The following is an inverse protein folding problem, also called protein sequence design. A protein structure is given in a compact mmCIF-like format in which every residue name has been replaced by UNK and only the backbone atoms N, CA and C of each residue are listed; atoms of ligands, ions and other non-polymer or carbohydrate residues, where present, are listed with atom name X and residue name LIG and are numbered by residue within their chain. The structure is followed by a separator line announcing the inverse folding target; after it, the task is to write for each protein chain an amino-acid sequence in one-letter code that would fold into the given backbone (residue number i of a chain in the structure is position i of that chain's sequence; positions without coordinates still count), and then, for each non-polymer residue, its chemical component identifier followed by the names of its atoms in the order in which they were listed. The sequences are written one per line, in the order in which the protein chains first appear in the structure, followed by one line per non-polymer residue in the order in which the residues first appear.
data_IF_604939994371
#
_entry.id   IF_604939994371
#
_cell.length_a   1.000
_cell.length_b   1.000
_cell.length_c   1.000
_cell.angle_alpha   90.00
_cell.angle_beta   90.00
_cell.angle_gamma   90.00
#
_symmetry.space_group_name_H-M   'P 1'
#
loop_
_entity.id
_entity.type
_entity.pdbx_description
1 polymer ?
#
# COMPACT_ATOMS: atom_id res chain seq x y z
N UNK A 1 -9.49 18.10 -27.28
CA UNK A 1 -10.43 17.95 -27.68
C UNK A 1 -11.23 18.87 -28.26
N UNK A 2 -12.13 19.18 -29.76
CA UNK A 2 -12.75 20.15 -30.07
C UNK A 2 -14.03 19.91 -28.99
N UNK A 3 -15.03 21.16 -28.57
CA UNK A 3 -15.77 21.09 -27.96
C UNK A 3 -17.15 20.14 -28.36
N UNK A 4 -17.30 20.49 -29.60
CA UNK A 4 -18.07 19.45 -30.13
C UNK A 4 -18.41 17.89 -29.68
N UNK A 5 -16.90 17.22 -29.80
CA UNK A 5 -16.53 15.95 -29.19
C UNK A 5 -16.90 15.68 -27.54
N UNK A 6 -16.49 16.78 -26.90
CA UNK A 6 -16.93 16.35 -25.05
C UNK A 6 -18.19 16.32 -25.34
N UNK A 7 -19.67 16.77 -25.96
CA UNK A 7 -20.79 16.93 -25.64
C UNK A 7 -21.66 15.52 -25.84
N UNK A 8 -20.64 14.55 -26.05
CA UNK A 8 -21.46 12.91 -26.20
C UNK A 8 -20.71 12.35 -25.43
N UNK A 9 -20.13 12.34 -24.56
CA UNK A 9 -18.90 11.72 -23.54
C UNK A 9 -19.79 11.20 -22.02
N UNK A 10 -20.40 9.98 -22.32
CA UNK A 10 -21.13 9.60 -20.70
C UNK A 10 -19.97 8.96 -19.89
N UNK A 11 -19.78 9.25 -18.54
CA UNK A 11 -19.21 8.35 -17.74
C UNK A 11 -19.45 8.01 -16.21
N UNK A 12 -19.77 6.37 -15.94
CA UNK A 12 -20.86 6.29 -15.21
C UNK A 12 -19.98 4.69 -14.98
N UNK A 13 -20.63 4.34 -13.85
CA UNK A 13 -20.20 2.86 -12.86
C UNK A 13 -20.11 1.98 -14.06
N UNK A 14 -19.42 1.05 -14.01
CA UNK A 14 -19.53 -0.53 -14.84
C UNK A 14 -20.91 -0.97 -14.70
N UNK A 15 -21.11 -2.15 -15.13
CA UNK A 15 -22.63 -2.96 -14.82
C UNK A 15 -22.35 -4.55 -15.95
N UNK A 16 -22.99 -5.03 -15.27
CA UNK A 16 -22.22 -6.53 -15.52
C UNK A 16 -22.18 -7.09 -17.11
N UNK A 17 -23.75 -6.53 -17.73
CA UNK A 17 -23.60 -6.26 -18.85
C UNK A 17 -22.58 -5.34 -19.98
N UNK A 18 -21.68 -4.65 -19.32
CA UNK A 18 -20.27 -4.30 -19.63
C UNK A 18 -19.22 -5.29 -19.77
N UNK A 19 -18.87 -6.24 -19.44
CA UNK A 19 -18.05 -7.45 -18.54
C UNK A 19 -17.25 -7.07 -19.97
N UNK A 20 -18.31 -7.52 -21.30
CA UNK A 20 -17.66 -8.16 -22.56
C UNK A 20 -16.54 -6.47 -23.47
N UNK A 21 -17.02 -5.76 -23.10
CA UNK A 21 -16.66 -4.37 -23.83
C UNK A 21 -15.51 -3.99 -23.05
N UNK A 22 -15.38 -3.50 -21.55
CA UNK A 22 -14.38 -3.56 -20.36
C UNK A 22 -13.34 -4.71 -20.80
N UNK A 23 -13.47 -5.68 -21.11
CA UNK A 23 -12.69 -6.52 -21.40
C UNK A 23 -11.63 -6.34 -22.99
N UNK A 24 -12.75 -6.21 -24.12
CA UNK A 24 -11.97 -5.71 -24.82
C UNK A 24 -11.09 -4.39 -25.11
N UNK A 25 -11.63 -3.23 -24.23
CA UNK A 25 -10.66 -2.18 -23.89
C UNK A 25 -9.32 -2.41 -23.55
N UNK A 26 -9.48 -3.44 -22.39
CA UNK A 26 -8.34 -3.75 -21.76
C UNK A 26 -7.35 -4.21 -22.69
N UNK A 27 -8.14 -5.73 -23.39
CA UNK A 27 -7.20 -6.56 -24.26
C UNK A 27 -6.34 -5.66 -25.43
N UNK A 28 -7.46 -5.07 -25.96
CA UNK A 28 -6.65 -4.08 -27.12
C UNK A 28 -5.73 -3.24 -26.48
N UNK A 29 -6.51 -2.35 -25.76
CA UNK A 29 -4.78 -1.26 -25.56
C UNK A 29 -3.59 -1.68 -24.76
N UNK A 30 -4.04 -2.67 -24.40
CA UNK A 30 -2.35 -3.78 -23.51
C UNK A 30 -2.00 -4.54 -24.19
N UNK A 31 -2.53 -4.83 -25.55
CA UNK A 31 -1.95 -5.99 -26.52
C UNK A 31 -2.11 -7.04 -25.59
N UNK A 32 -2.64 -7.61 -25.04
CA UNK A 32 -2.92 -8.84 -24.40
C UNK A 32 -2.75 -9.62 -25.14
N UNK A 33 -1.48 -10.86 -25.27
CA UNK A 33 -1.81 -12.31 -26.04
C UNK A 33 -2.58 -13.18 -25.65
N UNK A 34 -3.78 -13.64 -26.81
CA UNK A 34 -5.02 -14.24 -26.25
C UNK A 34 -4.66 -15.71 -25.53
N UNK A 35 -5.00 -16.17 -24.77
CA UNK A 35 -5.11 -17.15 -24.14
C UNK A 35 -3.64 -17.34 -23.08
N UNK A 36 -2.83 -16.13 -22.99
CA UNK A 36 -2.14 -16.27 -21.80
C UNK A 36 -2.88 -16.10 -20.63
N UNK A 37 -2.01 -16.39 -19.14
CA UNK A 37 -2.44 -16.05 -18.00
C UNK A 37 -3.33 -14.84 -17.66
N UNK A 38 -2.87 -13.60 -18.02
CA UNK A 38 -3.06 -12.55 -18.01
C UNK A 38 -3.66 -12.20 -18.69
N UNK A 39 -4.60 -13.04 -20.22
CA UNK A 39 -5.80 -12.93 -20.52
C UNK A 39 -6.76 -13.44 -19.86
N UNK A 40 -6.70 -14.51 -19.31
CA UNK A 40 -7.47 -15.66 -18.45
C UNK A 40 -7.60 -14.54 -17.57
N UNK A 41 -6.56 -14.16 -16.90
CA UNK A 41 -6.94 -13.35 -15.12
C UNK A 41 -8.01 -12.08 -15.59
N UNK A 42 -7.67 -11.03 -16.28
CA UNK A 42 -8.16 -10.04 -17.07
C UNK A 42 -10.16 -9.91 -17.54
N UNK A 43 -9.82 -11.32 -18.16
CA UNK A 43 -11.17 -11.81 -18.57
C UNK A 43 -12.04 -11.97 -17.12
N UNK A 44 -11.76 -12.95 -16.66
CA UNK A 44 -12.72 -13.37 -15.49
C UNK A 44 -12.32 -12.05 -14.28
N UNK A 45 -11.87 -10.90 -14.42
CA UNK A 45 -11.72 -9.87 -13.42
C UNK A 45 -12.81 -9.02 -14.14
N UNK A 46 -12.77 -8.71 -15.36
CA UNK A 46 -14.17 -8.36 -15.91
C UNK A 46 -15.81 -8.50 -15.53
N UNK A 47 -15.78 -9.76 -16.23
CA UNK A 47 -16.99 -10.33 -15.53
C UNK A 47 -17.37 -10.44 -13.90
N UNK A 48 -16.52 -10.87 -13.43
CA UNK A 48 -16.63 -10.54 -11.85
C UNK A 48 -16.87 -9.30 -11.17
N UNK A 49 -15.98 -8.52 -11.28
CA UNK A 49 -15.93 -7.30 -11.27
C UNK A 49 -16.70 -5.58 -11.63
N UNK A 50 -17.14 -5.98 -13.01
CA UNK A 50 -17.70 -4.89 -13.87
C UNK A 50 -18.04 -3.57 -13.68
N UNK A 51 -18.75 -3.58 -11.95
CA UNK A 51 -19.08 -2.64 -11.26
C UNK A 51 -18.05 -1.46 -10.79
N UNK A 52 -17.02 -2.67 -10.83
CA UNK A 52 -15.53 -1.33 -10.17
C UNK A 52 -15.09 -0.97 -10.79
N UNK A 53 -15.47 -0.95 -12.24
CA UNK A 53 -15.15 -0.04 -13.19
C UNK A 53 -15.66 1.20 -13.73
N UNK A 54 -14.65 2.37 -13.56
CA UNK A 54 -15.32 3.41 -14.48
C UNK A 54 -15.56 3.71 -15.69
N UNK A 55 -16.57 3.37 -16.54
CA UNK A 55 -16.71 3.78 -18.06
C UNK A 55 -16.70 4.72 -18.53
N UNK A 56 -16.21 4.83 -19.83
CA UNK A 56 -16.48 6.20 -20.64
C UNK A 56 -16.59 5.70 -22.14
N UNK A 57 -18.12 5.85 -22.17
CA UNK A 57 -18.81 5.80 -23.40
C UNK A 57 -18.53 6.89 -24.44
N UNK A 58 -18.64 6.89 -25.84
CA UNK A 58 -18.68 7.58 -26.79
C UNK A 58 -19.94 6.89 -27.71
N UNK A 59 -20.78 7.95 -27.73
CA UNK A 59 -21.93 7.42 -28.99
C UNK A 59 -22.29 6.13 -28.59
N UNK A 60 -22.79 5.59 -27.46
CA UNK A 60 -23.41 4.48 -26.58
C UNK A 60 -22.05 3.18 -26.83
N UNK A 61 -20.92 3.37 -27.17
CA UNK A 61 -20.25 2.60 -27.31
C UNK A 61 -18.89 2.44 -26.11
N UNK A 62 -18.47 1.78 -25.21
CA UNK A 62 -17.33 1.91 -24.49
C UNK A 62 -16.26 1.86 -25.21
N UNK A 63 -15.23 3.24 -24.46
CA UNK A 63 -13.92 3.34 -25.30
C UNK A 63 -12.82 3.89 -24.62
N UNK A 64 -13.40 3.37 -23.02
CA UNK A 64 -12.48 3.57 -21.99
C UNK A 64 -12.63 3.34 -20.68
N UNK A 65 -11.87 2.52 -20.10
CA UNK A 65 -11.96 1.92 -18.57
C UNK A 65 -10.94 2.25 -17.86
N UNK A 66 -11.54 2.21 -16.61
CA UNK A 66 -10.38 2.00 -14.98
C UNK A 66 -10.89 1.60 -14.03
N UNK A 67 -9.99 0.75 -13.58
CA UNK A 67 -10.85 0.25 -12.39
C UNK A 67 -10.52 0.87 -11.00
N UNK A 68 -11.39 0.42 -10.04
CA UNK A 68 -11.05 1.21 -8.63
C UNK A 68 -11.01 0.20 -7.93
N UNK A 69 -9.99 -0.15 -7.06
CA UNK A 69 -10.32 -0.99 -5.70
C UNK A 69 -10.56 -0.27 -4.70
N UNK A 70 -12.01 -0.83 -4.04
CA UNK A 70 -11.59 -0.42 -2.93
C UNK A 70 -11.01 -1.12 -1.75
N UNK A 71 -10.09 -0.18 -0.74
CA UNK A 71 -9.80 -0.93 0.14
C UNK A 71 -9.36 0.18 1.59
N UNK A 72 -9.79 -0.45 2.83
CA UNK A 72 -9.63 0.48 3.78
C UNK A 72 -7.91 0.48 4.78
N UNK A 73 -7.84 0.96 4.73
CA UNK A 73 -6.03 1.32 5.44
C UNK A 73 -6.23 1.94 6.89
N UNK A 74 -5.18 1.45 7.37
CA UNK A 74 -4.51 1.56 8.74
C UNK A 74 -4.05 3.17 8.89
N UNK A 75 -4.00 3.89 9.61
CA UNK A 75 -3.56 5.19 10.01
C UNK A 75 -3.43 4.89 11.68
N UNK A 76 -1.69 4.72 12.47
CA UNK A 76 -2.44 4.02 13.93
C UNK A 76 -3.68 3.81 13.96
N UNK A 77 -4.46 3.59 14.92
CA UNK A 77 -6.07 2.82 15.51
C UNK A 77 -6.89 3.92 14.47
N UNK A 78 -6.47 4.46 13.34
CA UNK A 78 -7.96 5.30 12.85
C UNK A 78 -7.74 3.86 11.24
N UNK A 79 -8.80 4.00 10.75
CA UNK A 79 -9.34 3.65 9.05
C UNK A 79 -9.86 4.82 8.14
N UNK A 80 -8.67 4.97 6.81
CA UNK A 80 -9.12 5.22 5.77
C UNK A 80 -9.47 4.74 4.68
N UNK A 81 -9.85 5.19 3.64
CA UNK A 81 -10.34 5.01 2.70
C UNK A 81 -9.36 4.75 1.61
N UNK A 82 -8.78 3.90 0.92
CA UNK A 82 -7.82 4.03 -0.89
C UNK A 82 -8.59 3.87 -1.69
N UNK A 83 -8.61 4.40 -2.63
CA UNK A 83 -8.53 3.80 -4.10
C UNK A 83 -7.66 3.45 -4.84
N UNK A 84 -7.37 2.13 -5.01
CA UNK A 84 -6.26 1.61 -5.97
C UNK A 84 -6.78 1.66 -7.08
N UNK A 85 -6.11 2.38 -8.16
CA UNK A 85 -6.56 3.00 -9.47
C UNK A 85 -5.46 2.05 -10.80
N UNK A 86 -6.01 0.82 -11.45
CA UNK A 86 -5.59 0.37 -11.75
C UNK A 86 -6.59 0.18 -13.44
N UNK A 87 -5.80 -0.59 -14.54
CA UNK A 87 -6.12 -1.03 -15.87
C UNK A 87 -6.99 -0.02 -16.59
N UNK A 88 -6.22 1.63 -16.35
CA UNK A 88 -6.70 2.82 -16.94
C UNK A 88 -6.42 2.69 -18.46
N UNK A 89 -7.16 2.14 -19.72
CA UNK A 89 -7.26 1.83 -20.77
C UNK A 89 -8.30 2.69 -21.68
N UNK A 90 -7.64 2.73 -22.87
CA UNK A 90 -8.60 3.73 -23.85
C UNK A 90 -8.32 2.55 -25.37
N UNK A 91 -9.45 2.57 -25.61
CA UNK A 91 -9.54 1.97 -27.35
C UNK A 91 -8.29 2.49 -28.46
N UNK A 92 -7.25 1.53 -28.86
CA UNK A 92 -6.57 2.31 -29.80
C UNK A 92 -6.77 3.55 -30.80
N UNK A 93 -7.77 3.01 -31.41
CA UNK A 93 -8.38 4.21 -32.25
C UNK A 93 -9.10 5.11 -31.53
N UNK A 94 -8.85 5.57 -30.37
CA UNK A 94 -9.59 6.51 -29.55
C UNK A 94 -8.34 7.34 -28.51
N UNK A 95 -7.52 6.72 -28.75
CA UNK A 95 -6.05 7.24 -28.15
C UNK A 95 -5.02 8.50 -28.48
N UNK A 96 -4.86 9.49 -28.26
CA UNK A 96 -4.31 10.67 -28.11
C UNK A 96 -5.12 11.92 -28.78
N UNK A 97 -6.63 11.39 -27.98
CA UNK A 97 -7.56 12.65 -28.39
C UNK A 97 -8.15 13.27 -27.30
N UNK A 98 -7.09 12.77 -25.75
CA UNK A 98 -7.28 13.59 -25.02
C UNK A 98 -9.02 12.28 -23.96
N UNK A 99 -9.50 11.39 -24.42
CA UNK A 99 -10.41 10.60 -23.55
C UNK A 99 -9.55 9.96 -22.43
N UNK A 100 -8.31 9.74 -22.25
CA UNK A 100 -7.45 9.01 -21.14
C UNK A 100 -7.76 10.07 -20.39
N UNK A 101 -7.37 11.49 -20.68
CA UNK A 101 -7.42 12.20 -19.51
C UNK A 101 -8.77 12.60 -19.09
N UNK A 102 -9.58 12.49 -19.68
CA UNK A 102 -11.23 13.08 -19.64
C UNK A 102 -11.68 11.69 -18.58
N UNK A 103 -11.22 10.51 -18.16
CA UNK A 103 -11.51 9.02 -18.06
C UNK A 103 -10.68 9.54 -16.54
N UNK A 104 -9.52 9.65 -16.28
CA UNK A 104 -8.88 9.98 -14.93
C UNK A 104 -9.23 11.58 -14.40
N UNK A 105 -9.87 12.47 -14.87
CA UNK A 105 -10.92 13.69 -13.95
C UNK A 105 -11.92 13.24 -13.78
N UNK A 106 -12.45 12.05 -14.30
CA UNK A 106 -13.79 11.90 -13.84
C UNK A 106 -13.51 10.53 -12.69
N UNK A 107 -12.46 9.75 -12.65
CA UNK A 107 -11.81 8.78 -12.08
C UNK A 107 -11.72 9.60 -10.61
N UNK A 108 -11.18 10.66 -10.45
CA UNK A 108 -10.68 11.36 -9.38
C UNK A 108 -11.61 12.41 -9.04
N UNK A 109 -12.47 12.75 -9.33
CA UNK A 109 -13.57 13.49 -9.37
C UNK A 109 -14.68 12.27 -8.44
N UNK A 110 -14.99 11.21 -8.97
CA UNK A 110 -15.65 10.05 -9.12
C UNK A 110 -15.23 9.55 -7.26
N UNK A 111 -14.08 9.59 -7.03
CA UNK A 111 -13.32 8.97 -5.59
C UNK A 111 -13.17 10.40 -4.99
N UNK A 112 -13.64 11.68 -5.15
CA UNK A 112 -13.58 12.82 -4.39
C UNK A 112 -15.05 12.59 -3.79
N UNK A 113 -16.18 12.75 -4.70
CA UNK A 113 -17.80 12.59 -4.43
C UNK A 113 -18.00 11.08 -3.46
N UNK A 114 -17.25 10.32 -3.41
CA UNK A 114 -17.34 8.83 -2.67
C UNK A 114 -16.80 8.72 -1.82
N UNK A 115 -16.44 9.67 -1.16
CA UNK A 115 -15.44 9.89 0.12
C UNK A 115 -14.37 9.10 0.27
N UNK A 116 -12.93 8.92 -0.99
CA UNK A 116 -12.06 8.30 -0.66
C UNK A 116 -11.10 9.65 0.02
N UNK A 117 -10.21 9.03 1.13
CA UNK A 117 -9.37 9.77 1.33
C UNK A 117 -7.50 10.19 0.31
N UNK A 118 -7.42 8.71 0.20
CA UNK A 118 -6.35 8.78 -0.83
C UNK A 118 -6.72 7.74 -2.38
N UNK A 119 -5.68 8.20 -3.22
CA UNK A 119 -5.64 7.31 -4.05
C UNK A 119 -4.41 6.74 -4.47
N UNK A 120 -3.80 5.64 -4.48
CA UNK A 120 -2.74 4.83 -5.38
C UNK A 120 -3.01 4.49 -6.85
N UNK A 121 -1.90 4.61 -7.28
CA UNK A 121 -1.83 3.81 -8.90
C UNK A 121 -0.28 3.85 -9.32
N UNK A 122 -0.01 2.67 -9.85
CA UNK A 122 1.32 2.32 -10.38
C UNK A 122 1.34 2.90 -12.26
N UNK A 123 2.11 3.59 -12.80
CA UNK A 123 1.93 4.28 -14.41
C UNK A 123 3.26 4.76 -14.84
N UNK A 124 2.76 5.53 -16.00
CA UNK A 124 3.74 6.84 -16.56
C UNK A 124 3.32 7.97 -15.68
N UNK A 125 4.32 8.08 -14.96
CA UNK A 125 4.25 9.44 -14.07
C UNK A 125 4.26 10.71 -14.68
N UNK A 126 4.46 10.99 -16.17
CA UNK A 126 4.04 12.25 -16.45
C UNK A 126 2.84 12.63 -16.62
N UNK A 127 2.40 11.06 -17.36
CA UNK A 127 0.43 11.35 -17.70
C UNK A 127 -0.19 11.65 -16.00
N UNK A 128 0.01 10.87 -15.26
CA UNK A 128 -0.57 11.08 -14.08
C UNK A 128 -0.41 12.10 -13.22
N UNK A 129 0.64 12.59 -13.04
CA UNK A 129 1.10 13.62 -12.55
C UNK A 129 0.09 15.08 -13.00
N UNK A 130 -0.60 15.01 -14.32
CA UNK A 130 -1.61 16.03 -14.43
C UNK A 130 -2.96 15.95 -13.49
N UNK A 131 -3.28 15.05 -13.09
CA UNK A 131 -4.30 14.80 -12.08
C UNK A 131 -3.90 14.84 -10.81
N UNK A 132 -2.91 15.41 -10.21
CA UNK A 132 -2.76 15.24 -9.08
C UNK A 132 -1.98 14.14 -8.34
N UNK A 133 -1.54 13.50 -9.17
CA UNK A 133 -0.58 12.38 -8.29
C UNK A 133 0.73 12.27 -7.95
N UNK A 134 1.50 12.41 -7.41
CA UNK A 134 2.85 12.38 -7.00
C UNK A 134 3.59 11.08 -7.07
N UNK A 135 4.73 10.85 -7.34
CA UNK A 135 5.34 10.33 -7.23
C UNK A 135 5.79 9.39 -5.54
N UNK A 136 5.73 8.38 -5.11
CA UNK A 136 5.66 8.03 -3.66
C UNK A 136 6.98 6.90 -3.48
N UNK A 137 7.19 6.50 -2.64
CA UNK A 137 8.47 5.67 -2.34
C UNK A 137 7.81 4.24 -1.78
N UNK A 138 8.58 3.07 -3.00
CA UNK A 138 8.38 1.79 -2.93
C UNK A 138 9.74 1.09 -1.82
N UNK A 139 9.72 0.84 -0.52
CA UNK A 139 9.72 0.31 -0.35
C UNK A 139 10.23 -1.41 -0.10
N UNK A 140 11.38 -1.79 -0.47
CA UNK A 140 11.50 -3.37 -0.61
C UNK A 140 12.63 -4.00 0.31
N UNK A 141 12.20 -5.27 0.71
CA UNK A 141 13.52 -5.68 1.51
C UNK A 141 13.63 -7.11 0.60
N UNK A 142 15.55 -6.78 -0.07
CA UNK A 142 15.79 -7.95 -0.67
C UNK A 142 17.11 -8.82 -0.04
N UNK A 143 16.70 -10.02 -0.61
CA UNK A 143 17.72 -10.99 -0.08
C UNK A 143 18.38 -11.69 -0.79
N UNK A 144 19.51 -11.64 -0.74
CA UNK A 144 20.72 -11.90 -1.79
C UNK A 144 20.83 -13.28 -1.54
N UNK A 145 20.60 -14.09 -2.41
CA UNK A 145 21.10 -15.60 -2.55
C UNK A 145 22.49 -15.66 -3.81
N UNK A 146 23.47 -15.66 -3.30
CA UNK A 146 24.78 -16.27 -3.29
C UNK A 146 25.84 -17.02 -2.15
N UNK A 147 26.81 -17.42 -2.42
CA UNK A 147 27.35 -18.24 -1.90
C UNK A 147 28.39 -17.28 -0.84
N UNK A 148 28.53 -17.69 0.78
CA UNK A 148 29.34 -16.94 1.25
C UNK A 148 30.41 -17.12 1.39
N UNK A 149 31.61 -16.21 1.18
CA UNK A 149 32.93 -16.53 0.96
C UNK A 149 33.45 -16.05 2.72
N UNK A 150 33.51 -16.78 3.68
CA UNK A 150 34.19 -16.57 4.94
C UNK A 150 35.98 -17.27 4.81
N UNK A 151 36.50 -15.79 4.55
CA UNK A 151 38.18 -16.30 4.27
C UNK A 151 38.41 -17.41 3.38
N UNK A 152 38.84 -18.64 3.61
CA UNK A 152 39.16 -19.68 2.25
C UNK A 152 38.08 -20.53 2.40
N UNK A 153 37.01 -20.31 3.00
CA UNK A 153 35.88 -21.37 3.26
C UNK A 153 34.91 -20.57 2.26
N UNK A 154 33.83 -21.61 1.57
CA UNK A 154 32.71 -21.09 0.78
C UNK A 154 31.82 -22.08 1.45
N UNK A 155 30.82 -21.35 1.94
CA UNK A 155 29.82 -21.74 2.45
C UNK A 155 28.18 -21.63 1.41
N UNK A 156 27.87 -23.25 1.79
CA UNK A 156 27.07 -23.23 0.40
C UNK A 156 25.38 -22.47 1.07
N UNK A 157 24.80 -22.53 -0.44
CA UNK A 157 24.09 -22.14 -0.29
C UNK A 157 23.05 -22.94 0.89
N UNK A 158 23.38 -24.02 0.70
CA UNK A 158 21.96 -25.07 1.84
C UNK A 158 22.54 -24.50 3.14
N UNK A 159 23.87 -24.88 2.92
CA UNK A 159 24.26 -24.65 4.63
C UNK A 159 23.37 -22.94 4.88
N UNK A 160 23.85 -22.27 4.45
CA UNK A 160 23.55 -20.35 4.84
C UNK A 160 21.94 -20.56 5.25
N UNK A 161 21.42 -21.74 4.32
CA UNK A 161 19.68 -20.96 4.46
C UNK A 161 19.22 -22.47 5.15
N UNK A 162 20.25 -23.02 6.22
CA UNK A 162 19.48 -24.56 6.83
C UNK A 162 18.38 -24.62 8.00
N UNK A 163 17.30 -24.65 7.78
CA UNK A 163 16.90 -24.13 9.24
C UNK A 163 17.69 -24.26 10.50
N UNK A 164 17.51 -23.51 11.61
CA UNK A 164 18.39 -23.72 12.49
C UNK A 164 18.01 -24.99 12.99
N UNK A 165 18.90 -25.69 13.82
CA UNK A 165 18.65 -27.06 14.32
C UNK A 165 18.64 -26.84 15.72
N UNK A 166 17.20 -27.58 16.09
CA UNK A 166 16.41 -27.11 17.54
C UNK A 166 15.58 -26.33 17.46
N UNK A 167 15.19 -25.97 16.44
CA UNK A 167 13.88 -25.02 16.89
C UNK A 167 12.38 -26.29 16.70
N UNK A 168 12.12 -25.74 17.63
CA UNK A 168 11.01 -26.17 18.49
C UNK A 168 9.40 -26.46 17.24
N UNK A 169 9.58 -25.84 16.14
CA UNK A 169 8.36 -26.25 15.08
C UNK A 169 8.74 -26.86 13.90
N UNK A 170 8.25 -26.40 12.96
CA UNK A 170 8.57 -27.36 11.69
C UNK A 170 7.52 -26.40 10.65
N UNK A 171 8.33 -25.73 9.63
CA UNK A 171 7.25 -25.73 8.40
C UNK A 171 7.19 -26.73 7.61
N UNK A 172 5.72 -26.12 7.13
CA UNK A 172 4.78 -26.94 6.18
C UNK A 172 4.25 -26.24 4.86
N UNK A 173 3.60 -26.94 3.88
CA UNK A 173 2.63 -26.19 3.28
C UNK A 173 1.48 -25.75 3.84
N UNK A 174 0.95 -24.74 3.18
CA UNK A 174 -0.16 -24.06 4.03
C UNK A 174 -1.60 -24.75 3.56
N UNK A 175 -2.14 -25.33 4.12
CA UNK A 175 -3.97 -25.53 4.19
C UNK A 175 -5.16 -24.85 4.73
N UNK A 176 -5.95 -24.40 4.00
CA UNK A 176 -7.05 -23.95 3.97
C UNK A 176 -7.91 -23.63 4.64
N UNK A 177 -8.04 -25.47 4.70
CA UNK A 177 -9.45 -25.72 5.71
C UNK A 177 -8.61 -25.47 6.92
N UNK A 178 -7.60 -25.54 7.13
CA UNK A 178 -6.87 -25.50 8.62
C UNK A 178 -6.48 -24.54 9.47
N UNK A 179 -6.02 -23.50 8.24
CA UNK A 179 -4.65 -22.95 8.72
C UNK A 179 -5.66 -21.14 8.22
N UNK A 180 -6.42 -21.30 7.39
CA UNK A 180 -7.03 -19.79 7.07
C UNK A 180 -7.52 -18.65 8.35
N UNK A 181 -7.77 -19.38 9.51
CA UNK A 181 -8.19 -18.69 10.71
C UNK A 181 -7.25 -18.09 11.14
N UNK A 182 -5.95 -18.51 11.46
CA UNK A 182 -4.82 -18.47 12.36
C UNK A 182 -4.52 -17.31 11.09
N UNK A 183 -4.33 -17.95 10.02
CA UNK A 183 -3.81 -16.48 9.03
C UNK A 183 -4.00 -15.89 8.93
N UNK A 184 -5.30 -15.13 9.22
CA UNK A 184 -6.09 -14.02 9.50
C UNK A 184 -5.74 -13.03 10.82
N UNK A 185 -5.83 -14.11 11.88
CA UNK A 185 -5.18 -13.57 12.88
C UNK A 185 -3.76 -13.35 13.16
N UNK A 186 -3.03 -13.76 12.64
CA UNK A 186 -1.56 -14.19 12.61
C UNK A 186 -1.33 -12.06 11.69
N UNK A 187 -2.20 -12.42 11.05
CA UNK A 187 -1.96 -10.92 9.84
C UNK A 187 -2.54 -9.84 10.86
N UNK A 188 -3.49 -9.68 11.56
CA UNK A 188 -4.05 -8.77 12.36
C UNK A 188 -2.82 -8.68 13.47
N UNK A 189 -2.31 -9.14 14.36
CA UNK A 189 -1.41 -9.54 15.32
C UNK A 189 -0.21 -8.86 14.67
N UNK A 190 -0.28 -9.33 13.36
CA UNK A 190 1.45 -8.73 12.93
C UNK A 190 1.19 -6.50 12.50
N UNK A 191 0.10 -6.49 12.01
CA UNK A 191 -0.17 -5.42 11.67
C UNK A 191 -1.19 -4.62 12.60
N UNK A 192 -1.16 -4.59 13.52
CA UNK A 192 -1.79 -3.91 14.36
C UNK A 192 -1.46 -2.82 14.93
N UNK A 193 -0.04 -2.23 14.82
CA UNK A 193 0.52 -1.22 15.27
C UNK A 193 1.26 -0.53 14.02
N UNK A 194 1.19 -1.06 12.46
CA UNK A 194 1.73 -0.61 11.51
C UNK A 194 0.55 0.28 10.61
N UNK A 195 0.79 1.59 10.44
CA UNK A 195 0.15 2.54 9.71
C UNK A 195 0.89 1.79 8.12
N UNK A 196 -0.28 1.92 7.64
CA UNK A 196 0.05 1.73 6.06
C UNK A 196 -0.66 -0.12 5.61
N UNK A 197 -1.15 -0.84 6.47
CA UNK A 197 -1.50 -2.13 6.15
C UNK A 197 -3.39 -1.77 5.90
N UNK A 198 -3.20 -3.01 5.19
CA UNK A 198 -4.82 -3.24 5.08
C UNK A 198 -5.30 -3.45 5.60
N UNK A 199 -6.40 -3.06 6.07
CA UNK A 199 -7.72 -3.72 7.06
C UNK A 199 -8.48 -4.71 6.29
N UNK A 200 -8.67 -5.72 6.53
CA UNK A 200 -9.09 -6.91 6.38
C UNK A 200 -10.29 -7.42 7.28
N UNK A 201 -11.73 -7.50 6.85
CA UNK A 201 -12.42 -7.95 7.43
C UNK A 201 -12.24 -10.00 8.18
N UNK A 202 -12.18 -10.30 9.29
CA UNK A 202 -11.92 -11.18 9.76
C UNK A 202 -13.48 -12.19 9.36
N UNK A 203 -13.43 -12.86 8.14
CA UNK A 203 -14.53 -14.00 7.82
C UNK A 203 -13.66 -15.11 8.07
N UNK A 204 -14.33 -16.10 9.10
CA UNK A 204 -13.70 -17.09 9.09
C UNK A 204 -14.13 -18.17 8.16
N UNK A 205 -14.66 -17.85 7.48
CA UNK A 205 -15.63 -19.07 6.19
C UNK A 205 -15.30 -18.19 4.62
N UNK A 206 -14.18 -16.87 5.00
CA UNK A 206 -13.80 -16.39 3.48
C UNK A 206 -12.52 -17.11 3.14
N UNK A 207 -12.77 -18.03 2.01
CA UNK A 207 -11.86 -18.68 1.83
C UNK A 207 -10.84 -17.46 0.88
N UNK A 208 -9.66 -17.94 0.78
CA UNK A 208 -8.37 -17.05 0.88
C UNK A 208 -9.06 -16.47 -0.77
N UNK A 209 -8.88 -14.79 -0.61
CA UNK A 209 -9.20 -14.16 -1.71
C UNK A 209 -8.69 -15.11 -3.28
N UNK A 210 -9.99 -15.13 -3.89
CA UNK A 210 -9.95 -16.21 -4.96
C UNK A 210 -9.00 -16.38 -6.07
N UNK A 211 -8.23 -14.64 -6.15
CA UNK A 211 -6.88 -14.29 -6.66
C UNK A 211 -6.07 -13.86 -5.95
N UNK A 212 -4.80 -14.57 -5.86
CA UNK A 212 -3.83 -13.94 -5.66
C UNK A 212 -3.31 -13.23 -7.23
N UNK A 213 -3.11 -12.20 -7.20
CA UNK A 213 -2.72 -11.60 -8.69
C UNK A 213 -1.14 -12.94 -9.59
N UNK A 214 -0.81 -13.62 -8.56
CA UNK A 214 0.21 -14.41 -8.77
C UNK A 214 -0.23 -15.78 -8.89
N UNK A 215 -0.55 -16.83 -10.24
CA UNK A 215 -0.64 -17.88 -10.08
C UNK A 215 0.31 -18.61 -9.56
N UNK A 216 -0.76 -19.78 -8.78
CA UNK A 216 -0.38 -20.61 -8.28
C UNK A 216 0.76 -20.33 -6.99
N UNK A 217 0.47 -19.21 -5.89
CA UNK A 217 1.40 -18.97 -5.16
C UNK A 217 1.83 -20.00 -4.22
N UNK A 218 2.77 -20.28 -4.12
CA UNK A 218 3.68 -20.70 -2.83
C UNK A 218 3.45 -20.30 -1.82
N UNK A 219 2.72 -21.19 -0.74
CA UNK A 219 2.50 -20.82 0.65
C UNK A 219 2.78 -21.53 1.45
N UNK A 220 3.18 -21.20 2.78
CA UNK A 220 4.27 -22.62 3.86
C UNK A 220 3.41 -21.65 5.17
N UNK A 221 3.49 -22.29 5.99
CA UNK A 221 3.10 -22.21 7.58
C UNK A 221 4.28 -22.74 8.48
N UNK A 222 4.62 -22.05 9.68
CA UNK A 222 5.64 -22.34 10.87
C UNK A 222 4.66 -22.65 11.83
N UNK A 223 4.81 -23.81 12.49
CA UNK A 223 3.75 -24.59 13.20
C UNK A 223 4.53 -24.81 14.63
N UNK A 224 4.34 -24.88 15.40
CA UNK A 224 5.29 -25.37 16.73
C UNK A 224 3.31 -26.04 17.49
N UNK A 225 3.62 -26.90 18.63
CA UNK A 225 2.94 -27.25 19.46
C UNK A 225 1.65 -27.46 18.93
N UNK A 226 1.49 -27.85 17.56
CA UNK A 226 -0.40 -28.14 16.66
C UNK A 226 -0.31 -26.40 16.96
N UNK A 227 0.20 -25.42 16.96
CA UNK A 227 -0.61 -23.90 16.66
C UNK A 227 0.33 -23.57 15.63
N UNK A 228 -0.11 -22.43 14.55
CA UNK A 228 0.75 -21.87 13.22
C UNK A 228 1.02 -20.52 14.00
N UNK A 229 2.02 -20.45 14.28
CA UNK A 229 2.88 -18.91 14.53
C UNK A 229 3.48 -18.27 13.04
N UNK A 230 3.65 -18.76 12.21
CA UNK A 230 3.97 -17.97 11.29
C UNK A 230 3.57 -18.63 9.77
N UNK A 231 2.79 -17.45 9.09
CA UNK A 231 2.71 -17.49 7.61
C UNK A 231 3.57 -16.84 6.41
N UNK A 232 3.68 -17.29 5.17
CA UNK A 232 3.91 -16.88 4.40
C UNK A 232 3.77 -17.34 2.65
N UNK A 233 3.42 -16.33 1.74
CA UNK A 233 3.30 -16.45 0.89
C UNK A 233 4.13 -15.77 -0.22
N UNK A 234 4.42 -16.40 -1.62
CA UNK A 234 5.42 -16.04 -2.48
C UNK A 234 4.88 -16.43 -3.59
N UNK A 235 5.67 -16.20 -4.81
CA UNK A 235 5.28 -16.34 -5.87
C UNK A 235 6.24 -18.00 -6.00
N UNK A 236 5.64 -18.62 -7.56
CA UNK A 236 5.74 -20.11 -7.20
C UNK A 236 7.15 -20.53 -7.83
N UNK A 237 8.07 -18.90 -8.15
CA UNK A 237 9.44 -19.62 -8.75
C UNK A 237 10.36 -18.79 -7.49
N UNK A 238 9.58 -18.31 -6.08
CA UNK A 238 10.60 -18.09 -5.10
C UNK A 238 10.95 -16.47 -5.16
N UNK A 239 10.79 -15.75 -6.25
CA UNK A 239 11.68 -14.13 -6.79
C UNK A 239 10.69 -13.14 -5.66
N UNK A 240 9.69 -13.13 -5.40
CA UNK A 240 9.18 -12.40 -4.21
C UNK A 240 7.95 -12.94 -3.32
N UNK A 241 8.45 -12.63 -2.33
CA UNK A 241 7.23 -13.04 -1.10
C UNK A 241 6.37 -11.61 -1.32
N UNK A 242 4.70 -12.25 -1.29
CA UNK A 242 3.69 -11.18 -1.32
C UNK A 242 3.42 -11.06 0.00
N UNK A 243 2.90 -11.89 0.64
CA UNK A 243 3.12 -11.70 2.67
C UNK A 243 4.40 -12.81 2.95
N UNK A 244 3.96 -11.74 4.54
CA UNK A 244 4.90 -13.06 5.68
C UNK A 244 4.17 -12.30 6.90
N UNK A 245 3.84 -13.03 8.04
CA UNK A 245 3.14 -12.33 9.11
C UNK A 245 3.64 -13.72 10.05
N UNK A 246 3.85 -13.20 11.43
CA UNK A 246 4.30 -14.26 12.05
C UNK A 246 3.88 -13.54 13.31
N UNK A 247 4.04 -13.85 14.57
CA UNK A 247 3.31 -13.63 15.88
C UNK A 247 4.69 -13.06 16.72
N UNK A 248 4.46 -12.00 16.87
CA UNK A 248 5.92 -11.05 17.12
C UNK A 248 6.56 -12.04 18.26
N UNK A 249 5.76 -12.71 19.14
CA UNK A 249 6.40 -13.44 20.63
C UNK A 249 6.94 -14.90 19.94
N UNK A 250 7.06 -14.90 18.93
CA UNK A 250 7.75 -16.41 18.26
C UNK A 250 8.48 -15.89 17.00
N UNK A 251 9.90 -15.29 17.18
CA UNK A 251 10.81 -15.24 16.06
C UNK A 251 10.62 -15.81 15.19
N UNK A 252 11.16 -17.45 15.62
CA UNK A 252 11.58 -18.29 14.97
C UNK A 252 10.61 -18.93 13.90
N UNK A 253 9.62 -18.28 13.86
CA UNK A 253 8.72 -18.80 13.03
C UNK A 253 9.06 -17.49 11.96
N UNK A 254 9.42 -16.87 11.94
CA UNK A 254 9.68 -15.38 10.69
C UNK A 254 11.09 -16.08 10.06
N UNK A 255 12.06 -16.22 10.97
CA UNK A 255 13.55 -16.96 10.43
C UNK A 255 13.36 -17.91 9.62
N UNK A 256 12.65 -19.25 10.27
CA UNK A 256 12.61 -20.46 9.81
C UNK A 256 11.68 -20.22 8.59
N UNK A 257 10.69 -19.19 8.30
CA UNK A 257 10.12 -19.44 6.63
C UNK A 257 10.83 -18.36 6.30
N UNK A 258 11.68 -17.42 6.35
CA UNK A 258 12.52 -17.14 5.02
C UNK A 258 13.36 -17.52 4.90
N UNK A 259 14.53 -18.49 6.18
CA UNK A 259 15.67 -19.69 5.03
C UNK A 259 14.89 -20.56 4.48
N UNK A 260 13.56 -20.89 4.25
CA UNK A 260 12.70 -21.87 3.99
C UNK A 260 12.77 -21.54 2.38
N UNK A 261 11.91 -19.95 2.28
CA UNK A 261 11.61 -19.57 0.63
C UNK A 261 13.35 -19.04 0.46
N UNK A 262 14.22 -18.84 1.37
CA UNK A 262 15.59 -18.56 0.43
C UNK A 262 15.82 -19.63 -0.49
N UNK A 263 15.48 -20.72 0.33
CA UNK A 263 16.58 -22.08 -0.11
C UNK A 263 15.68 -22.79 -1.50
N UNK A 264 14.41 -22.73 -1.44
CA UNK A 264 13.46 -23.16 -2.54
C UNK A 264 13.62 -21.84 -3.58
N UNK A 265 13.72 -20.80 -3.87
CA UNK A 265 14.27 -19.46 -4.07
C UNK A 265 15.81 -20.27 -5.09
N UNK A 266 16.48 -20.16 -4.34
CA UNK A 266 18.22 -21.15 -4.44
C UNK A 266 18.01 -22.34 -5.14
N UNK A 267 17.36 -23.10 -4.86
CA UNK A 267 17.11 -24.52 -5.89
C UNK A 267 16.54 -24.33 -7.18
N UNK A 268 15.82 -23.22 -7.68
CA UNK A 268 15.04 -22.52 -8.75
C UNK A 268 15.96 -21.65 -9.42
N UNK A 269 17.38 -21.23 -8.78
CA UNK A 269 18.24 -20.71 -9.49
C UNK A 269 17.83 -19.26 -9.61
N UNK A 270 17.24 -18.50 -8.31
CA UNK A 270 17.07 -17.36 -8.39
C UNK A 270 18.49 -16.45 -7.50
N UNK A 271 18.71 -15.48 -7.80
CA UNK A 271 20.03 -14.99 -7.70
C UNK A 271 19.55 -13.63 -6.17
N UNK A 272 17.97 -13.37 -6.13
CA UNK A 272 17.35 -12.79 -4.93
C UNK A 272 16.25 -12.73 -4.98
N UNK A 273 15.68 -12.74 -3.42
CA UNK A 273 14.08 -12.59 -3.14
C UNK A 273 13.75 -11.20 -2.95
N UNK A 274 12.72 -10.32 -3.28
CA UNK A 274 12.40 -9.46 -3.29
C UNK A 274 10.88 -9.38 -1.83
N UNK A 275 11.00 -8.59 -0.88
CA UNK A 275 10.13 -8.75 0.06
C UNK A 275 9.22 -7.27 0.37
N UNK A 276 7.75 -7.06 0.70
CA UNK A 276 7.32 -5.74 1.12
C UNK A 276 7.53 -6.07 2.83
N UNK A 277 8.80 -6.56 3.48
CA UNK A 277 8.69 -6.45 5.42
C UNK A 277 8.70 -4.85 5.28
N UNK A 278 8.14 -4.41 6.33
CA UNK A 278 8.64 -3.20 6.63
C UNK A 278 10.04 -3.18 7.08
N UNK A 279 10.08 -1.99 6.78
CA UNK A 279 11.82 -1.24 7.34
C UNK A 279 11.88 -0.83 8.73
N UNK A 280 11.66 -1.97 9.81
CA UNK A 280 11.26 -2.16 11.27
C UNK A 280 12.32 -2.60 11.58
N UNK A 281 13.28 -2.25 12.90
CA UNK A 281 14.18 -2.36 13.87
C UNK A 281 14.04 -3.88 14.65
N UNK A 282 13.02 -3.79 14.48
CA UNK A 282 12.44 -5.05 15.51
C UNK A 282 12.69 -6.68 14.38
N UNK A 283 12.16 -6.41 12.91
CA UNK A 283 12.59 -7.07 12.11
C UNK A 283 13.52 -7.16 11.36
N UNK A 284 14.50 -6.05 11.87
CA UNK A 284 15.86 -5.76 10.82
C UNK A 284 16.74 -6.83 11.99
N UNK A 285 16.71 -6.73 13.26
CA UNK A 285 17.28 -6.88 14.06
C UNK A 285 17.30 -8.46 13.88
N UNK A 286 16.10 -9.37 13.77
CA UNK A 286 15.83 -10.81 13.84
C UNK A 286 16.89 -11.35 12.47
N UNK A 287 16.43 -10.17 11.35
CA UNK A 287 17.36 -11.03 10.33
C UNK A 287 18.74 -10.88 10.65
N UNK A 288 19.27 -10.04 11.18
CA UNK A 288 20.74 -9.61 11.20
C UNK A 288 21.17 -11.17 12.44
N UNK A 289 20.61 -11.38 13.56
CA UNK A 289 20.56 -11.96 14.86
C UNK A 289 20.52 -13.88 13.90
N UNK A 290 19.84 -13.70 13.06
CA UNK A 290 19.76 -15.40 11.75
C UNK A 290 20.83 -15.39 11.14
N UNK A 291 21.54 -13.94 11.15
CA UNK A 291 22.70 -14.29 10.04
C UNK A 291 22.05 -14.19 8.19
N UNK A 292 20.93 -13.82 8.20
CA UNK A 292 20.38 -13.45 7.25
C UNK A 292 20.40 -12.49 6.42
N UNK A 293 21.69 -12.45 5.12
CA UNK A 293 21.82 -10.97 4.78
C UNK A 293 20.62 -10.25 3.70
N UNK A 294 20.64 -8.98 3.70
CA UNK A 294 19.74 -8.01 2.90
C UNK A 294 20.11 -6.99 2.92
N UNK A 295 19.34 -6.39 1.61
CA UNK A 295 19.05 -5.07 1.02
C UNK A 295 17.77 -4.22 1.60
N UNK A 296 18.35 -2.82 1.86
CA UNK A 296 16.82 -2.19 1.96
C UNK A 296 16.81 -1.18 0.74
N UNK A 297 15.83 -1.32 0.22
CA UNK A 297 15.43 -0.51 -0.94
C UNK A 297 14.79 0.07 -1.43
N UNK A 298 14.88 1.60 -1.24
CA UNK A 298 13.70 2.41 -1.42
C UNK A 298 14.05 3.14 -3.00
N UNK A 299 12.82 3.18 -4.00
CA UNK A 299 12.57 3.33 -5.34
C UNK A 299 11.76 4.23 -5.22
N UNK A 300 12.23 5.70 -5.87
CA UNK A 300 11.10 6.42 -5.94
C UNK A 300 11.48 7.15 -7.56
N UNK A 301 10.35 7.44 -8.05
CA UNK A 301 10.55 8.30 -9.60
C UNK A 301 10.27 7.28 -10.57
N UNK A 302 10.90 8.05 -11.39
CA UNK A 302 11.10 6.95 -12.74
C UNK A 302 10.11 7.45 -13.59
N UNK A 303 9.99 6.46 -14.75
CA UNK A 303 8.88 6.96 -16.05
C UNK A 303 7.78 6.05 -15.22
N UNK A 304 7.87 4.74 -14.82
CA UNK A 304 7.04 3.74 -14.35
C UNK A 304 7.30 4.00 -12.99
N UNK A 305 6.39 4.55 -12.11
CA UNK A 305 6.60 4.67 -10.49
C UNK A 305 5.39 4.68 -9.87
N UNK A 306 5.13 3.92 -8.55
CA UNK A 306 4.07 3.80 -7.75
C UNK A 306 3.77 5.56 -7.47
N UNK A 307 2.64 6.21 -7.25
CA UNK A 307 2.33 7.50 -7.01
C UNK A 307 1.04 7.31 -6.31
N UNK A 308 0.91 8.40 -5.49
CA UNK A 308 -0.11 9.04 -4.50
C UNK A 308 -0.84 10.08 -4.40
N UNK A 309 -2.42 10.40 -4.56
CA UNK A 309 -2.85 11.19 -4.34
C UNK A 309 -3.89 11.68 -3.04
N UNK A 310 -3.32 12.51 -1.85
CA UNK A 310 -4.29 12.78 -1.10
C UNK A 310 -5.73 13.24 -2.01
N UNK A 311 -6.70 12.10 -1.91
CA UNK A 311 -8.39 12.57 -2.71
C UNK A 311 -8.62 13.83 -2.06
N UNK A 312 -8.59 13.46 -0.97
CA UNK A 312 -9.89 14.82 0.38
C UNK A 312 -8.86 14.61 1.75
N UNK A 313 -8.50 15.69 1.64
CA UNK A 313 -7.87 16.32 2.86
C UNK A 313 -8.51 16.74 4.33
N UNK A 314 -9.58 16.81 3.86
CA UNK A 314 -10.51 17.13 4.91
C UNK A 314 -11.45 15.66 5.56
N UNK A 315 -11.88 14.81 4.61
CA UNK A 315 -12.10 13.61 5.30
C UNK A 315 -10.83 12.85 5.78
N UNK A 316 -9.70 12.82 5.84
CA UNK A 316 -8.51 12.23 5.80
C UNK A 316 -8.27 12.73 7.38
N UNK A 317 -7.96 13.68 7.32
CA UNK A 317 -7.88 14.30 8.93
C UNK A 317 -8.92 14.28 9.82
N UNK A 318 -10.03 14.34 9.44
CA UNK A 318 -10.97 14.33 10.47
C UNK A 318 -11.34 12.62 11.17
N UNK A 319 -10.72 12.06 10.41
CA UNK A 319 -10.88 10.64 10.55
C UNK A 319 -9.90 9.89 11.25
N UNK A 320 -8.65 10.39 11.20
CA UNK A 320 -7.22 10.23 11.99
C UNK A 320 -7.47 11.00 13.27
N UNK A 321 -8.13 12.41 13.40
CA UNK A 321 -8.21 13.20 14.94
C UNK A 321 -8.25 12.26 15.91
N UNK A 322 -8.42 10.61 16.07
CA UNK A 322 -8.64 9.81 17.31
C UNK A 322 -7.16 9.80 17.84
N UNK A 323 -6.67 9.28 15.95
CA UNK A 323 -5.53 8.68 16.60
C UNK A 323 -4.34 9.85 16.95
N UNK A 324 -4.27 11.59 16.32
CA UNK A 324 -3.35 12.35 16.64
C UNK A 324 -3.83 12.76 18.01
N UNK A 325 -5.07 12.73 18.65
CA UNK A 325 -5.47 12.96 19.97
C UNK A 325 -4.77 11.72 20.97
N UNK A 326 -4.42 10.62 20.66
CA UNK A 326 -3.77 9.91 21.22
C UNK A 326 -2.75 9.52 21.70
N UNK A 327 -1.67 10.41 20.51
CA UNK A 327 -0.47 10.56 20.33
C UNK A 327 -0.09 11.82 21.16
N UNK A 328 -1.22 12.90 21.27
CA UNK A 328 -0.63 14.00 22.19
C UNK A 328 -0.74 13.64 23.68
N UNK A 329 -1.97 12.99 23.92
CA UNK A 329 -2.11 12.71 25.34
C UNK A 329 -1.11 12.24 25.94
N UNK A 330 0.34 11.58 25.71
CA UNK A 330 1.05 11.28 26.65
C UNK A 330 2.04 12.18 26.76
N UNK A 331 2.21 13.13 25.87
CA UNK A 331 3.06 14.53 26.12
C UNK A 331 3.33 15.10 26.84
N UNK A 332 4.13 16.30 27.33
CA UNK A 332 4.15 17.50 28.34
C UNK A 332 3.28 18.63 27.45
N UNK A 333 2.63 18.46 26.19
CA UNK A 333 2.15 19.81 26.06
C UNK A 333 0.96 18.83 25.08
N UNK A 334 0.12 17.89 26.16
CA UNK A 334 -1.04 18.01 26.20
C UNK A 334 -2.29 18.22 25.86
N UNK A 335 -2.08 19.45 27.09
CA UNK A 335 -2.86 20.88 27.47
C UNK A 335 -3.06 22.02 26.34
N UNK A 336 -1.87 22.00 25.52
CA UNK A 336 -2.21 23.13 24.30
C UNK A 336 -3.16 23.78 23.92
N UNK A 337 -3.46 24.85 24.08
CA UNK A 337 -4.47 25.05 23.21
C UNK A 337 -4.40 26.32 22.14
N UNK A 338 -4.74 25.76 20.80
CA UNK A 338 -4.33 26.84 19.67
C UNK A 338 -5.27 26.32 18.70
N UNK A 339 -4.82 26.49 17.27
CA UNK A 339 -5.19 26.01 16.04
C UNK A 339 -3.92 25.89 15.22
N UNK A 340 -3.97 24.73 14.13
CA UNK A 340 -2.66 24.30 13.15
C UNK A 340 -3.76 24.32 11.63
N UNK A 341 -3.22 24.92 10.63
CA UNK A 341 -3.55 24.72 9.36
C UNK A 341 -2.99 23.79 8.82
N UNK A 342 -3.41 23.00 8.05
CA UNK A 342 -2.33 21.77 7.10
C UNK A 342 -2.78 21.71 5.84
N UNK A 343 -1.66 21.77 5.25
CA UNK A 343 -2.36 22.20 3.72
C UNK A 343 -1.21 21.84 2.51
N UNK A 344 -1.84 21.39 1.53
CA UNK A 344 -0.55 21.50 0.17
C UNK A 344 -1.55 21.70 -0.90
N UNK A 345 -0.95 22.04 -1.82
CA UNK A 345 -1.15 22.79 -2.91
C UNK A 345 -2.63 23.95 -2.86
N UNK A 346 -4.03 23.13 -2.99
CA UNK A 346 -4.99 24.09 -2.92
C UNK A 346 -5.88 23.58 -2.01
N UNK A 347 -5.38 22.30 -1.22
CA UNK A 347 -6.44 21.68 -0.22
C UNK A 347 -5.61 21.90 1.35
N UNK A 348 -6.37 22.67 1.53
CA UNK A 348 -5.81 23.24 3.63
C UNK A 348 -7.11 22.84 4.43
N UNK A 349 -6.68 22.13 5.56
CA UNK A 349 -7.60 21.94 6.79
C UNK A 349 -6.74 22.98 8.01
N UNK A 350 -8.15 23.22 8.82
CA UNK A 350 -8.19 23.82 10.16
C UNK A 350 -8.61 22.64 10.72
N UNK A 351 -7.10 22.38 11.73
CA UNK A 351 -7.46 21.78 13.41
C UNK A 351 -7.37 22.81 14.44
N UNK A 352 -8.53 22.75 15.41
CA UNK A 352 -8.46 23.26 16.26
C UNK A 352 -7.78 22.44 17.60
N UNK A 353 -7.11 22.59 18.79
CA UNK A 353 -6.49 21.72 19.85
C UNK A 353 -7.04 22.37 20.88
N UNK A 354 -7.43 21.42 21.75
CA UNK A 354 -7.71 21.86 23.17
C UNK A 354 -8.17 21.32 24.44
N UNK A 355 -7.49 20.75 25.45
CA UNK A 355 -7.47 19.99 26.41
C UNK A 355 -7.69 18.79 25.81
N UNK A 356 -6.03 18.24 24.68
CA UNK A 356 -6.33 17.11 24.43
C UNK A 356 -7.04 16.63 23.39
N UNK A 357 -8.11 17.08 22.94
CA UNK A 357 -9.37 16.94 22.12
C UNK A 357 -8.81 17.84 20.55
N UNK A 358 -9.18 17.38 19.27
CA UNK A 358 -9.22 17.59 18.25
C UNK A 358 -10.32 17.97 17.94
N UNK A 359 -10.87 18.73 16.98
CA UNK A 359 -11.43 19.86 15.93
C UNK A 359 -11.37 19.81 14.55
N UNK A 360 -11.68 18.38 13.78
CA UNK A 360 -11.23 18.93 12.01
C UNK A 360 -12.24 19.92 11.40
N UNK A 361 -11.23 20.67 10.27
CA UNK A 361 -12.50 20.97 9.26
C UNK A 361 -12.78 22.52 9.95
N UNK A 362 -12.27 23.08 10.94
CA UNK A 362 -12.49 24.71 11.61
C UNK A 362 -11.94 25.35 10.34
N UNK A 363 -12.74 27.00 10.97
CA UNK A 363 -12.25 27.97 9.80
C UNK A 363 -11.18 28.50 11.22
N UNK A 364 -10.08 28.49 10.71
CA UNK A 364 -8.44 29.27 11.70
C UNK A 364 -8.87 30.89 11.85
N UNK A 365 -8.28 31.42 12.62
CA UNK A 365 -8.26 32.60 13.13
C UNK A 365 -6.34 32.98 12.16
N UNK A 366 -6.41 34.55 12.50
CA UNK A 366 -4.83 35.42 12.08
C UNK A 366 -3.81 34.45 12.74
N UNK A 367 -3.79 33.64 14.07
CA UNK A 367 -2.88 33.61 14.72
C UNK A 367 -3.07 31.93 14.91
N UNK A 368 -3.17 31.18 13.87
CA UNK A 368 -3.12 29.56 13.79
C UNK A 368 -1.87 29.85 12.95
N UNK A 369 -1.30 28.58 13.38
CA UNK A 369 -0.15 28.41 12.82
C UNK A 369 -0.46 27.72 11.20
N UNK A 370 0.35 27.74 10.26
CA UNK A 370 0.28 27.04 8.98
C UNK A 370 1.57 26.64 8.43
N UNK A 371 0.58 24.99 8.28
CA UNK A 371 2.15 24.26 7.86
C UNK A 371 2.01 23.87 6.52
N UNK A 372 2.35 24.00 5.38
CA UNK A 372 2.52 23.83 4.04
C UNK A 372 3.04 23.32 3.75
N UNK A 373 3.21 21.63 2.66
CA UNK A 373 4.15 20.68 2.78
C UNK A 373 4.02 20.38 0.82
N UNK A 374 4.67 19.73 0.37
CA UNK A 374 4.20 19.07 -0.46
C UNK A 374 3.54 17.87 -0.02
N UNK A 375 2.74 17.19 -1.15
CA UNK A 375 1.57 16.15 -1.01
C UNK A 375 1.96 14.76 -0.24
N UNK A 376 3.14 14.33 -1.19
CA UNK A 376 3.97 13.45 -0.63
C UNK A 376 4.91 13.15 0.65
N UNK A 377 5.01 14.82 1.16
CA UNK A 377 6.03 15.03 2.63
C UNK A 377 4.66 14.59 3.29
N UNK A 378 3.55 15.40 3.40
CA UNK A 378 1.76 14.80 4.24
C UNK A 378 2.21 13.46 4.04
N UNK A 379 2.00 12.62 3.20
CA UNK A 379 1.87 11.06 3.41
C UNK A 379 2.57 10.70 4.04
N UNK A 380 4.21 11.14 3.83
CA UNK A 380 5.25 10.21 5.01
C UNK A 380 4.74 10.59 6.38
N UNK A 381 4.80 11.77 6.19
CA UNK A 381 4.26 12.07 8.19
C UNK A 381 2.66 11.32 7.91
N UNK A 382 1.69 11.68 7.80
CA UNK A 382 1.10 10.69 8.03
C UNK A 382 0.86 9.12 8.67
N UNK A 383 2.19 8.92 7.40
CA UNK A 383 2.04 7.51 7.92
C UNK A 383 3.37 7.18 8.76
N UNK A 384 4.10 7.87 9.38
CA UNK A 384 5.34 7.97 10.10
C UNK A 384 6.14 7.22 9.43
N UNK A 385 6.73 7.37 7.98
CA UNK A 385 7.70 7.20 7.17
C UNK A 385 8.73 8.43 7.61
N UNK A 386 8.17 9.50 7.80
CA UNK A 386 8.82 10.38 8.70
C UNK A 386 8.34 11.43 9.59
N UNK A 387 9.48 11.67 10.71
CA UNK A 387 9.03 12.43 11.82
C UNK A 387 8.73 14.08 11.03
N UNK A 388 8.02 14.72 12.05
CA UNK A 388 7.76 15.82 11.74
C UNK A 388 9.29 16.98 11.45
N UNK A 389 10.32 16.38 12.55
CA UNK A 389 11.56 17.05 12.46
C UNK A 389 12.61 16.38 11.25
N UNK A 390 12.20 15.83 10.67
CA UNK A 390 13.05 15.13 9.46
C UNK A 390 11.60 15.74 7.92
N UNK A 391 11.16 16.40 8.09
CA UNK A 391 10.24 17.00 6.92
C UNK A 391 10.47 18.02 6.41
N UNK A 392 10.67 18.59 5.02
CA UNK A 392 10.95 19.60 4.49
C UNK A 392 9.04 20.10 4.65
N UNK A 393 8.91 21.28 5.54
CA UNK A 393 8.16 22.30 5.79
C UNK A 393 8.38 23.56 5.27
N UNK A 394 7.80 24.50 4.72
CA UNK A 394 7.60 25.43 4.64
C UNK A 394 6.76 26.42 5.62
N UNK A 395 7.70 27.53 6.25
CA UNK A 395 7.07 28.52 7.24
C UNK A 395 7.65 27.79 8.13
N UNK A 396 8.38 26.97 8.26
CA UNK A 396 8.63 26.28 9.96
C UNK A 396 9.70 26.87 11.00
N UNK A 397 10.50 28.20 10.13
CA UNK A 397 10.89 29.11 11.47
C UNK A 397 9.81 30.18 11.97
N UNK A 398 8.45 30.23 11.52
CA UNK A 398 7.01 30.62 12.69
C UNK A 398 6.57 30.43 13.13
N UNK A 399 6.56 28.57 13.45
CA UNK A 399 6.22 27.82 14.22
C UNK A 399 7.16 28.35 15.75
N UNK A 400 5.93 28.47 16.90
CA UNK A 400 6.21 28.55 17.97
C UNK A 400 7.07 27.43 18.91
N UNK A 401 7.52 26.97 19.66
CA UNK A 401 8.17 25.74 20.01
C UNK A 401 7.03 24.98 20.36
N UNK A 402 6.17 25.14 21.38
CA UNK A 402 5.21 25.02 21.65
C UNK A 402 4.22 24.16 20.77
N UNK A 403 3.88 25.03 19.59
CA UNK A 403 3.14 24.10 18.24
C UNK A 403 4.59 22.86 17.96
N UNK A 404 5.34 22.99 17.69
CA UNK A 404 6.34 22.07 16.82
C UNK A 404 6.46 20.96 17.80
N UNK A 405 6.03 21.03 19.20
CA UNK A 405 5.95 19.94 20.14
C UNK A 405 4.79 19.07 19.75
N UNK A 406 3.72 19.72 19.80
CA UNK A 406 2.44 18.98 19.28
C UNK A 406 2.67 18.41 18.20
N UNK A 407 2.69 19.26 16.90
CA UNK A 407 3.44 18.47 15.24
C UNK A 407 4.09 17.35 15.90
N UNK A 408 5.35 17.47 16.17
CA UNK A 408 6.50 16.06 16.50
C UNK A 408 5.87 15.00 17.64
N UNK A 409 4.39 15.32 18.13
CA UNK A 409 3.27 14.37 18.58
C UNK A 409 2.93 13.57 17.78
N UNK A 410 1.92 14.51 16.64
CA UNK A 410 1.65 14.20 16.03
C UNK A 410 2.07 13.47 14.59
N UNK A 411 3.10 13.93 14.95
CA UNK A 411 3.76 13.03 13.20
C UNK A 411 5.49 12.57 14.05
N UNK A 412 5.47 11.67 14.51
CA UNK A 412 6.15 10.42 15.43
C UNK A 412 6.90 9.82 14.09
N UNK A 413 8.34 9.46 13.52
CA UNK A 413 8.79 8.39 12.96
C UNK A 413 8.06 7.12 14.00
N UNK A 414 7.18 5.95 12.97
CA UNK A 414 6.77 5.11 13.29
C UNK A 414 6.67 3.30 12.53
N UNK A 415 6.89 2.27 13.38
CA UNK A 415 6.62 1.33 12.53
C UNK A 415 5.23 1.44 11.01
N UNK A 416 5.95 1.47 9.80
CA UNK A 416 4.85 1.50 8.61
C UNK A 416 4.82 0.15 8.18
N UNK A 417 3.55 -0.52 7.39
CA UNK A 417 3.83 -1.62 6.82
C UNK A 417 4.73 -1.01 5.38
N UNK A 418 5.20 -1.67 4.60
CA UNK A 418 6.22 -1.40 3.09
C UNK A 418 5.47 -0.39 2.78
N UNK A 419 4.45 0.23 2.74
CA UNK A 419 3.65 1.22 1.47
C UNK A 419 1.96 0.97 1.70
N UNK A 420 1.72 2.13 1.55
CA UNK A 420 -0.22 1.83 1.04
C UNK A 420 -0.42 0.88 -0.56
N UNK A 421 0.36 -0.22 0.03
CA UNK A 421 0.44 -1.18 -1.48
C UNK A 421 0.02 -2.58 -1.00
N UNK A 422 -0.22 -2.72 0.14
CA UNK A 422 -0.62 -4.18 0.61
C UNK A 422 0.07 -5.54 0.10
#
# INVERSE_FOLDING_TARGET
MRAENMQRLNFRGGVADDAEAIFEVMEKSFRVEKNSDRWHSWYNLAIRDAERFRVLEHRSRVIGVALITHERLCIGSCEIIKGDVGEVSVLPEFQGKGYGSALMHDVVQWMRDNNYDISRLGGYSIFYRRFGYVPFPRRLVEFPIEPANVGANIISIEERFRSPEGLPGKVRPYDANRDAVRRDELYQLFNRERSGSIVRDFNPNAKLPKKSSVPNPLRIVYETNDTVEGYLSARNDGRSISEVTFNPSCPDAFVALIKQILHIAAERGTNSVSSRLPFEPTILSILTEANIAFNLIERQGGHASNMIQIVNLASLLNKITPELESRLRPTSVADWCGEIEIGFESQRVGLRVGNGNITANVCVGDEAFHIQTDQGTLMKLLLGILSFEEADIFNRKNITPSAAAVLSAWFPRQCTASGPWG
#
